data_IF_353279106430
#
_entry.id   IF_353279106430
#
_cell.length_a   1.000
_cell.length_b   1.000
_cell.length_c   1.000
_cell.angle_alpha   90.00
_cell.angle_beta   90.00
_cell.angle_gamma   90.00
#
_symmetry.space_group_name_H-M   'P 1'
#
loop_
_entity.id
_entity.type
_entity.pdbx_description
1 polymer ?
#
# COMPACT_ATOMS: atom_id res chain seq x y z
N UNK A 1 6.18 21.55 -1.82
CA UNK A 1 6.24 20.57 -0.35
C UNK A 1 6.57 19.28 -1.58
N UNK A 2 7.61 18.36 -1.56
CA UNK A 2 7.70 17.00 -1.80
C UNK A 2 6.65 16.03 -1.98
N UNK A 3 6.39 15.67 -2.60
CA UNK A 3 5.80 14.38 -2.48
C UNK A 3 5.61 13.50 -1.51
N UNK A 4 4.82 13.29 -0.79
CA UNK A 4 4.91 11.77 -0.16
C UNK A 4 5.28 10.76 -0.25
N UNK A 5 5.15 10.43 -1.60
CA UNK A 5 6.63 9.38 -2.10
C UNK A 5 7.62 9.81 -1.51
N UNK A 6 8.12 10.64 -1.97
CA UNK A 6 9.55 11.31 -1.61
C UNK A 6 10.02 11.23 -0.54
N UNK A 7 9.08 11.86 0.45
CA UNK A 7 9.04 11.91 1.83
C UNK A 7 9.56 10.55 2.54
N UNK A 8 8.57 9.47 2.36
CA UNK A 8 8.72 7.87 2.97
C UNK A 8 10.20 7.70 2.14
N UNK A 9 10.29 7.79 1.03
CA UNK A 9 11.70 6.56 0.42
C UNK A 9 12.78 7.74 1.13
N UNK A 10 13.02 8.88 1.54
CA UNK A 10 14.04 9.49 1.79
C UNK A 10 14.08 9.23 3.09
N UNK A 11 12.51 9.66 3.61
CA UNK A 11 12.89 8.86 5.47
C UNK A 11 13.59 7.44 5.87
N UNK A 12 13.35 6.37 4.94
CA UNK A 12 13.08 4.74 4.87
C UNK A 12 14.67 4.80 4.43
N UNK A 13 15.54 5.72 3.76
CA UNK A 13 16.65 5.53 2.83
C UNK A 13 16.47 4.46 1.67
N UNK A 14 15.03 4.62 0.83
CA UNK A 14 14.96 3.80 0.02
C UNK A 14 14.92 4.24 -1.54
N UNK A 15 15.88 5.24 -1.92
CA UNK A 15 16.01 5.85 -2.90
C UNK A 15 16.98 4.96 -3.90
N UNK A 16 17.95 4.82 -3.46
CA UNK A 16 18.93 3.80 -4.05
C UNK A 16 19.24 2.36 -4.05
N UNK A 17 17.87 1.80 -3.36
CA UNK A 17 17.28 0.30 -3.41
C UNK A 17 16.13 0.32 -4.62
N UNK A 18 15.12 1.44 -4.82
CA UNK A 18 14.04 1.62 -5.79
C UNK A 18 14.94 1.76 -6.86
N UNK A 19 15.66 2.53 -6.89
CA UNK A 19 16.26 2.97 -8.33
C UNK A 19 16.24 2.12 -9.81
N UNK A 20 17.38 1.07 -8.95
CA UNK A 20 17.39 0.01 -10.20
C UNK A 20 16.28 -0.70 -10.66
N UNK A 21 15.10 -0.62 -9.96
CA UNK A 21 14.07 -1.54 -10.07
C UNK A 21 13.63 -0.80 -10.92
N UNK A 22 13.11 0.58 -10.59
CA UNK A 22 12.54 1.78 -11.51
C UNK A 22 13.63 1.73 -12.93
N UNK A 23 14.75 2.00 -12.98
CA UNK A 23 15.20 1.81 -14.28
C UNK A 23 14.83 0.55 -14.97
N UNK A 24 14.72 -0.74 -14.21
CA UNK A 24 14.66 -2.06 -15.37
C UNK A 24 12.98 -1.77 -15.77
N UNK A 25 11.95 -1.35 -14.21
CA UNK A 25 10.79 -1.52 -14.87
C UNK A 25 9.68 -0.26 -14.18
N UNK A 26 9.79 0.64 -15.06
CA UNK A 26 9.39 2.18 -15.12
C UNK A 26 8.36 2.23 -14.63
N UNK A 27 7.46 1.48 -14.90
CA UNK A 27 5.86 1.49 -14.22
C UNK A 27 5.51 1.32 -13.48
N UNK A 28 6.79 0.75 -12.46
CA UNK A 28 6.74 0.47 -10.83
C UNK A 28 6.68 1.42 -10.22
N UNK A 29 7.51 2.72 -10.64
CA UNK A 29 7.57 3.97 -9.79
C UNK A 29 5.97 4.54 -9.53
N UNK A 30 5.29 4.24 -10.80
CA UNK A 30 4.13 5.34 -10.31
C UNK A 30 3.58 4.36 -9.58
N UNK A 31 3.41 3.11 -10.09
CA UNK A 31 2.32 1.82 -9.06
C UNK A 31 2.83 2.03 -7.37
N UNK A 32 4.07 2.29 -7.14
CA UNK A 32 4.33 2.92 -6.03
C UNK A 32 4.30 4.23 -5.31
N UNK A 33 4.09 5.47 -6.08
CA UNK A 33 3.77 6.57 -5.77
C UNK A 33 2.31 6.66 -5.28
N UNK A 34 1.43 5.63 -6.46
CA UNK A 34 -0.40 5.35 -6.12
C UNK A 34 -0.47 5.08 -4.78
N UNK A 35 0.64 4.01 -4.26
CA UNK A 35 0.45 3.12 -3.11
C UNK A 35 1.01 4.18 -2.03
N UNK A 36 1.56 5.09 -2.13
CA UNK A 36 1.67 6.09 -1.13
C UNK A 36 0.34 7.00 -1.05
N UNK A 37 0.27 7.70 -2.04
CA UNK A 37 -0.48 8.60 -2.01
C UNK A 37 -1.97 8.16 -1.51
N UNK A 38 -2.56 6.52 -1.73
CA UNK A 38 -3.42 6.43 -1.17
C UNK A 38 -3.51 5.88 0.38
N UNK A 39 -2.30 5.58 0.87
CA UNK A 39 -2.25 5.05 1.96
C UNK A 39 -1.43 5.83 3.00
N UNK A 40 -1.03 6.82 2.37
CA UNK A 40 -0.36 8.09 3.22
C UNK A 40 0.48 7.50 4.10
N UNK A 41 1.27 7.78 5.06
CA UNK A 41 2.30 7.98 6.07
C UNK A 41 1.64 7.70 7.75
N UNK A 42 0.62 7.84 8.06
CA UNK A 42 -0.04 8.10 9.33
C UNK A 42 -0.49 6.87 9.65
N UNK A 43 -1.27 5.63 8.41
CA UNK A 43 -1.39 4.30 8.53
C UNK A 43 -0.42 3.18 9.12
N UNK A 44 -0.77 3.18 10.17
CA UNK A 44 0.64 2.13 10.71
C UNK A 44 -0.17 1.01 11.91
N UNK A 45 -0.41 0.25 11.16
CA UNK A 45 -0.84 -1.27 11.82
C UNK A 45 0.29 -1.90 13.03
N UNK A 46 1.63 -1.57 12.89
CA UNK A 46 2.91 -1.86 13.51
C UNK A 46 3.53 -0.51 13.55
N UNK A 47 4.67 -0.73 13.85
CA UNK A 47 5.66 0.64 14.31
C UNK A 47 5.97 1.47 13.54
N UNK A 48 5.76 1.09 11.92
CA UNK A 48 5.94 1.65 10.84
C UNK A 48 4.69 2.06 10.00
N UNK A 49 5.25 3.22 9.42
CA UNK A 49 3.59 3.23 8.19
C UNK A 49 3.91 2.13 7.27
N UNK A 50 2.80 1.46 6.94
CA UNK A 50 1.93 0.28 5.74
C UNK A 50 2.77 0.20 5.46
N UNK A 51 2.62 1.65 4.00
CA UNK A 51 3.28 1.80 3.12
C UNK A 51 5.19 2.03 2.91
N UNK A 52 5.96 1.84 3.85
CA UNK A 52 6.83 1.87 4.23
C UNK A 52 7.71 0.34 3.99
N UNK A 53 6.63 -0.41 5.04
CA UNK A 53 6.79 -1.73 5.19
C UNK A 53 6.44 -2.57 3.60
N UNK A 54 5.69 -2.33 2.76
CA UNK A 54 5.15 -2.77 1.59
C UNK A 54 6.24 -2.50 0.37
N UNK A 55 6.69 -1.04 0.48
CA UNK A 55 8.27 -0.69 0.37
C UNK A 55 9.27 -1.74 0.57
N UNK A 56 9.30 -2.33 1.80
CA UNK A 56 10.58 -3.18 1.53
C UNK A 56 10.32 -4.53 1.41
N UNK A 57 8.77 -4.91 1.84
CA UNK A 57 8.32 -6.32 1.32
C UNK A 57 8.74 -6.48 -0.23
N UNK A 58 8.00 -5.70 -1.31
CA UNK A 58 8.54 -5.63 -2.32
C UNK A 58 10.08 -5.19 -2.70
N UNK A 59 10.82 -4.76 -2.12
CA UNK A 59 12.26 -4.66 -2.52
C UNK A 59 13.21 -6.12 -1.88
N UNK A 60 12.52 -6.76 -1.06
CA UNK A 60 12.94 -7.84 -0.57
C UNK A 60 12.82 -9.07 -1.47
N UNK A 61 11.82 -9.39 -2.31
CA UNK A 61 10.80 -10.01 -3.01
C UNK A 61 11.92 -9.75 -4.22
N UNK A 62 11.93 -8.50 -4.60
CA UNK A 62 12.73 -8.45 -6.16
C UNK A 62 14.05 -9.19 -5.61
N UNK A 63 14.95 -8.53 -4.27
CA UNK A 63 16.31 -9.54 -4.60
C UNK A 63 17.05 -10.59 -4.14
N UNK A 64 15.44 -11.16 -3.93
CA UNK A 64 15.56 -12.93 -3.77
C UNK A 64 15.48 -13.53 -5.33
N UNK A 65 14.23 -13.06 -5.97
CA UNK A 65 14.06 -12.87 -7.38
C UNK A 65 14.91 -12.75 -8.55
N UNK A 66 15.87 -11.59 -8.48
CA UNK A 66 16.62 -10.66 -9.27
C UNK A 66 16.90 -11.85 -10.29
N UNK A 67 17.34 -12.96 -9.92
CA UNK A 67 18.38 -13.66 -10.84
C UNK A 67 17.50 -14.60 -11.33
N UNK A 68 15.88 -14.86 -11.50
CA UNK A 68 15.04 -15.97 -11.68
C UNK A 68 14.13 -15.38 -12.81
N UNK A 69 14.65 -14.24 -13.53
CA UNK A 69 13.41 -13.68 -14.86
C UNK A 69 12.23 -12.88 -14.55
N UNK A 70 12.05 -13.24 -13.17
CA UNK A 70 10.65 -12.68 -12.22
C UNK A 70 10.25 -12.33 -11.52
N UNK A 71 11.74 -10.78 -10.91
CA UNK A 71 11.57 -10.05 -10.41
C UNK A 71 10.28 -9.06 -10.06
N UNK A 72 10.34 -8.88 -11.44
CA UNK A 72 9.05 -7.79 -11.19
C UNK A 72 8.13 -8.32 -10.44
N UNK A 73 7.55 -9.57 -10.99
CA UNK A 73 6.52 -10.20 -10.25
C UNK A 73 6.51 -10.33 -8.93
N UNK A 74 7.80 -10.66 -8.49
CA UNK A 74 8.04 -11.00 -7.40
C UNK A 74 7.78 -9.14 -6.58
N UNK A 75 8.38 -8.85 -7.14
CA UNK A 75 8.49 -7.09 -6.67
C UNK A 75 6.77 -6.85 -6.64
N UNK A 76 6.20 -6.54 -7.50
CA UNK A 76 4.44 -6.71 -7.02
C UNK A 76 3.66 -7.95 -6.03
N UNK A 77 4.02 -8.64 -5.84
CA UNK A 77 3.55 -9.74 -4.94
C UNK A 77 4.46 -9.17 -3.25
N UNK A 78 5.29 -8.75 -3.47
CA UNK A 78 5.92 -8.49 -2.18
C UNK A 78 4.78 -6.84 -1.86
N UNK A 79 5.26 -6.12 -2.93
CA UNK A 79 4.17 -4.76 -2.51
C UNK A 79 3.08 -5.32 -1.51
N UNK A 80 1.62 -5.88 -2.08
CA UNK A 80 0.87 -6.79 -2.15
C UNK A 80 0.58 -7.47 -0.74
N UNK A 81 2.03 -8.19 -0.38
CA UNK A 81 1.77 -9.28 0.67
C UNK A 81 1.22 -8.64 1.75
N UNK A 82 0.94 -7.22 2.24
CA UNK A 82 0.12 -6.48 3.22
C UNK A 82 -1.01 -6.07 3.16
N UNK A 83 -1.31 -6.10 2.06
CA UNK A 83 -2.80 -5.27 1.52
C UNK A 83 -3.73 -5.45 2.72
N UNK A 84 -4.03 -6.82 2.80
CA UNK A 84 -5.11 -7.20 3.94
C UNK A 84 -5.06 -6.51 5.05
N UNK A 85 -3.67 -5.92 5.58
CA UNK A 85 -3.75 -4.96 6.99
C UNK A 85 -4.20 -3.84 7.13
N UNK A 86 -4.80 -3.31 6.04
CA UNK A 86 -5.41 -2.86 5.54
C UNK A 86 -7.03 -2.77 6.34
N UNK A 87 -7.75 -3.59 6.22
CA UNK A 87 -8.83 -4.54 6.91
C UNK A 87 -8.85 -5.01 8.44
N UNK A 88 -7.20 -5.15 9.23
CA UNK A 88 -6.81 -5.63 10.21
C UNK A 88 -7.23 -4.44 11.19
N UNK A 89 -7.55 -3.29 11.16
CA UNK A 89 -7.64 -2.18 11.82
C UNK A 89 -8.18 -1.05 11.14
N UNK A 90 -8.95 -0.23 12.58
CA UNK A 90 -9.97 1.13 11.56
C UNK A 90 -8.83 1.99 11.90
N UNK A 91 -9.20 3.13 11.15
CA UNK A 91 -8.25 4.36 10.80
C UNK A 91 -9.41 5.36 11.02
N UNK A 92 -9.23 6.18 12.00
CA UNK A 92 -10.29 7.28 12.51
C UNK A 92 -9.99 8.46 13.32
N UNK A 93 -10.93 9.52 13.08
CA UNK A 93 -10.63 10.53 13.50
C UNK A 93 -11.60 10.68 14.45
N UNK A 94 -11.12 11.85 15.51
CA UNK A 94 -11.88 11.55 16.69
C UNK A 94 -11.81 13.26 17.39
N UNK A 95 -13.16 13.57 17.58
CA UNK A 95 -13.09 15.14 18.69
C UNK A 95 -14.10 14.90 20.10
N UNK A 96 -13.85 15.12 20.90
CA UNK A 96 -14.67 14.15 21.85
C UNK A 96 -14.99 13.43 22.15
N UNK A 97 -16.44 12.94 21.52
CA UNK A 97 -17.19 12.01 21.24
C UNK A 97 -17.58 11.91 19.67
N UNK A 98 -17.27 12.70 18.95
CA UNK A 98 -17.31 12.33 17.76
C UNK A 98 -16.32 11.81 17.19
N UNK A 99 -16.68 11.06 15.93
CA UNK A 99 -16.43 9.66 15.44
C UNK A 99 -16.26 9.23 13.96
N UNK A 100 -15.24 9.12 13.35
CA UNK A 100 -15.49 9.08 11.65
C UNK A 100 -14.76 8.29 11.18
N UNK A 101 -14.88 7.43 10.94
CA UNK A 101 -14.03 6.16 10.14
C UNK A 101 -13.84 6.26 9.01
N UNK A 102 -12.36 6.04 8.54
CA UNK A 102 -11.85 5.95 7.38
C UNK A 102 -12.98 4.78 6.53
N UNK A 103 -13.00 4.52 5.44
CA UNK A 103 -13.48 3.81 4.49
C UNK A 103 -12.67 3.34 3.00
N UNK A 104 -11.54 2.55 3.30
CA UNK A 104 -10.83 1.96 2.06
C UNK A 104 -11.07 2.12 0.98
N UNK A 105 -12.48 1.64 1.00
CA UNK A 105 -13.16 1.70 -0.25
C UNK A 105 -13.37 3.07 -1.27
N UNK A 106 -13.50 3.93 -0.58
CA UNK A 106 -14.52 5.32 -1.31
C UNK A 106 -13.03 5.99 -1.14
N UNK A 107 -12.09 6.55 -0.56
CA UNK A 107 -11.15 7.36 -0.97
C UNK A 107 -9.77 7.12 0.23
N UNK A 108 -8.66 7.58 -0.58
CA UNK A 108 -7.51 8.16 0.47
C UNK A 108 -7.47 8.07 1.95
N UNK A 109 -6.57 7.96 2.56
CA UNK A 109 -5.97 8.50 3.82
C UNK A 109 -5.62 9.93 3.89
N UNK A 110 -4.87 10.09 2.89
CA UNK A 110 -4.78 11.87 3.33
C UNK A 110 -5.88 12.43 2.80
N UNK A 111 -6.97 12.42 1.86
CA UNK A 111 -8.03 13.15 1.70
C UNK A 111 -9.11 12.62 2.75
N UNK A 112 -9.01 11.40 3.32
CA UNK A 112 -10.07 11.62 4.55
C UNK A 112 -8.96 12.03 5.75
N UNK A 113 -7.93 12.33 6.13
CA UNK A 113 -7.41 13.47 6.84
C UNK A 113 -7.62 14.84 6.95
N UNK A 114 -7.69 15.36 5.26
CA UNK A 114 -7.37 16.59 4.87
C UNK A 114 -9.33 17.09 4.83
N UNK A 115 -9.99 16.62 4.96
CA UNK A 115 -11.57 16.52 5.21
C UNK A 115 -11.82 16.92 6.42
N UNK A 116 -10.75 16.34 7.63
CA UNK A 116 -11.08 16.79 9.29
C UNK A 116 -10.97 18.19 9.19
N UNK A 117 -12.35 18.49 10.09
CA UNK A 117 -12.39 20.08 10.58
C UNK A 117 -11.26 20.34 11.86
N UNK A 118 -10.91 21.50 12.28
CA UNK A 118 -10.04 21.54 13.40
C UNK A 118 -10.36 20.99 14.76
N UNK A 119 -9.15 19.99 15.28
CA UNK A 119 -9.24 19.23 16.23
C UNK A 119 -9.95 18.25 16.68
N UNK A 120 -9.92 17.69 15.21
CA UNK A 120 -9.76 16.17 14.83
C UNK A 120 -8.63 15.43 15.04
N UNK A 121 -8.33 14.30 15.71
CA UNK A 121 -6.73 13.98 15.65
C UNK A 121 -7.01 12.93 14.71
N UNK A 122 -6.28 12.08 13.63
CA UNK A 122 -6.45 10.92 13.28
C UNK A 122 -5.82 9.62 13.87
N UNK A 123 -6.30 8.58 14.11
CA UNK A 123 -5.05 7.50 14.87
C UNK A 123 -6.21 5.75 14.56
N UNK A 124 -5.55 5.15 14.24
CA UNK A 124 -5.55 3.47 14.18
C UNK A 124 -6.69 3.08 15.68
N UNK A 125 -7.49 2.01 15.60
CA UNK A 125 -8.13 2.14 16.42
C UNK A 125 -8.69 0.62 16.04
N UNK A 126 -7.79 -0.44 17.60
CA UNK A 126 -8.37 -1.63 17.49
C UNK A 126 -9.54 -2.42 17.70
N UNK A 127 -9.88 -2.29 16.61
CA UNK A 127 -11.45 -2.63 16.19
C UNK A 127 -11.29 -3.44 14.60
N UNK A 128 -11.71 -4.47 13.86
CA UNK A 128 -11.81 -4.88 13.00
C UNK A 128 -12.22 -3.80 11.93
N UNK A 129 -12.10 -3.70 10.56
CA UNK A 129 -13.22 -3.44 9.65
C UNK A 129 -14.38 -4.57 9.79
N UNK A 130 -15.80 -4.33 9.60
CA UNK A 130 -17.00 -5.16 9.70
C UNK A 130 -16.71 -6.33 8.44
N UNK A 131 -15.85 -5.63 7.37
CA UNK A 131 -16.27 -6.78 6.23
C UNK A 131 -15.48 -7.81 6.29
N UNK A 132 -15.36 -9.20 6.14
CA UNK A 132 -14.64 -10.53 5.60
C UNK A 132 -13.90 -10.45 4.31
N UNK A 133 -12.50 -9.12 4.40
CA UNK A 133 -11.56 -9.43 3.65
C UNK A 133 -10.66 -10.29 3.54
N UNK A 134 -10.56 -11.31 2.32
CA UNK A 134 -9.17 -11.91 2.38
C UNK A 134 -8.32 -11.36 2.27
N UNK A 135 -7.06 -12.16 2.52
CA UNK A 135 -6.15 -11.44 1.42
C UNK A 135 -5.80 -11.16 -0.12
N UNK A 136 -6.36 -12.46 -0.94
CA UNK A 136 -6.46 -12.08 -2.18
C UNK A 136 -7.69 -11.09 -2.59
N UNK A 137 -8.35 -10.86 -2.23
CA UNK A 137 -9.49 -9.73 -1.75
C UNK A 137 -8.63 -8.50 -1.93
N UNK A 138 -8.18 -8.30 -0.69
CA UNK A 138 -7.30 -7.09 -0.33
C UNK A 138 -6.15 -6.31 -1.12
N UNK A 139 -5.29 -7.55 -1.96
CA UNK A 139 -4.71 -7.44 -3.11
C UNK A 139 -5.48 -7.08 -4.09
N UNK A 140 -6.10 -7.76 -4.91
CA UNK A 140 -6.83 -7.09 -5.94
C UNK A 140 -7.45 -5.70 -5.63
N UNK A 141 -8.20 -5.58 -4.57
CA UNK A 141 -8.85 -4.08 -4.32
C UNK A 141 -7.31 -2.95 -4.55
N UNK A 142 -6.55 -3.26 -3.63
CA UNK A 142 -4.97 -2.72 -4.05
C UNK A 142 -4.66 -2.02 -4.98
N UNK A 143 -4.50 -3.28 -6.02
CA UNK A 143 -4.12 -2.94 -7.57
C UNK A 143 -5.01 -2.67 -8.43
N UNK A 144 -6.29 -2.55 -8.30
CA UNK A 144 -7.25 -1.84 -8.79
C UNK A 144 -7.13 -0.33 -8.27
N UNK A 145 -6.72 0.20 -7.34
CA UNK A 145 -6.34 1.56 -6.96
C UNK A 145 -5.51 1.88 -7.61
N UNK A 146 -3.78 1.30 -7.31
CA UNK A 146 -2.49 1.77 -7.59
C UNK A 146 -1.69 1.76 -8.67
N UNK A 147 -2.32 0.08 -9.42
CA UNK A 147 -2.17 -0.10 -11.24
C UNK A 147 -2.85 0.84 -12.27
N UNK A 148 -2.19 0.69 -13.41
CA UNK A 148 -2.72 1.70 -14.16
C UNK A 148 -3.29 0.28 -15.11
N UNK A 149 -4.31 0.40 -16.31
CA UNK A 149 -4.52 -0.57 -16.90
C UNK A 149 -4.00 -1.88 -17.53
N UNK A 150 -2.87 -1.52 -18.22
CA UNK A 150 -1.94 -1.85 -19.28
C UNK A 150 -1.47 -2.74 -17.90
N UNK A 151 -0.65 -1.89 -16.60
CA UNK A 151 0.08 -2.92 -15.67
C UNK A 151 -0.76 -3.82 -14.38
N UNK A 152 -1.97 -3.33 -14.52
CA UNK A 152 -2.89 -4.46 -14.14
C UNK A 152 -3.32 -5.51 -15.01
N UNK A 153 -3.47 -5.37 -16.07
CA UNK A 153 -3.28 -6.71 -17.30
C UNK A 153 -2.54 -7.54 -17.25
N UNK A 154 -1.42 -7.31 -16.89
CA UNK A 154 0.19 -7.60 -16.94
C UNK A 154 0.15 -8.71 -15.40
N UNK A 155 -0.23 -7.93 -14.59
CA UNK A 155 0.18 -8.18 -13.30
C UNK A 155 -0.45 -9.31 -12.92
N UNK A 156 -2.11 -9.07 -12.90
CA UNK A 156 -2.84 -9.73 -11.97
C UNK A 156 -3.91 -10.66 -12.99
N UNK A 157 -4.04 -10.04 -14.09
CA UNK A 157 -4.96 -11.04 -15.40
C UNK A 157 -3.48 -11.75 -16.00
N UNK A 158 -2.54 -11.23 -16.57
CA UNK A 158 -1.85 -12.57 -17.39
C UNK A 158 -1.00 -13.12 -16.27
N UNK A 159 -0.51 -12.89 -15.45
CA UNK A 159 0.61 -13.51 -14.01
C UNK A 159 0.07 -14.04 -12.82
N UNK A 160 -1.69 -14.00 -12.46
CA UNK A 160 -2.12 -13.86 -11.65
C UNK A 160 -1.41 -13.68 -10.17
N UNK A 161 -0.67 -12.63 -9.99
CA UNK A 161 -0.45 -11.53 -8.87
C UNK A 161 -1.11 -12.33 -7.32
N UNK A 162 -2.42 -12.19 -7.96
CA UNK A 162 -3.64 -12.53 -6.80
C UNK A 162 -3.48 -14.73 -6.29
N UNK A 163 -3.40 -14.87 -7.35
CA UNK A 163 -3.09 -16.35 -6.62
C UNK A 163 -2.50 -17.06 -5.41
N UNK A 164 -1.43 -16.55 -5.27
CA UNK A 164 0.00 -16.38 -4.44
C UNK A 164 -0.83 -15.90 -2.69
N UNK A 165 -1.85 -15.35 -2.91
CA UNK A 165 -2.56 -14.90 -1.67
C UNK A 165 -3.70 -15.36 -1.93
N UNK A 166 -4.36 -16.68 -2.46
CA UNK A 166 -5.65 -17.80 -2.06
C UNK A 166 -5.46 -18.54 -0.70
N UNK A 167 -4.14 -18.65 -0.72
CA UNK A 167 -3.53 -19.70 0.62
C UNK A 167 -3.37 -19.18 1.66
N UNK A 168 -3.36 -17.72 1.59
CA UNK A 168 -2.18 -17.40 2.97
C UNK A 168 -3.48 -17.03 3.94
#
# INVERSE_FOLDING_TARGET
MPSLFRQVVNQYKLSSKLAPVFIAFPELDDSCKRVVDFLGVNFRVREEPLVAEMLMDALSAYRQARKEGDANIAFVRGLFTRSHEIFSMRYAAFKGEKYHVWAPLQEPIPDFEARQSAGYQCRMVDEPCPDDVTPRSAAMQMAARVLSGHVFCRYFEEYDVAEEFAHR
#
